data_IF_549132944995
#
_entry.id   IF_549132944995
#
_cell.length_a   1.000
_cell.length_b   1.000
_cell.length_c   1.000
_cell.angle_alpha   90.00
_cell.angle_beta   90.00
_cell.angle_gamma   90.00
#
_symmetry.space_group_name_H-M   'P 1'
#
loop_
_entity.id
_entity.type
_entity.pdbx_description
1 polymer ?
#
# COMPACT_ATOMS: atom_id res chain seq x y z
N UNK A 1 4.69 4.96 14.38
CA UNK A 1 4.17 3.67 13.49
C UNK A 1 5.74 2.56 13.45
N UNK A 2 5.35 1.59 13.89
CA UNK A 2 6.86 0.88 13.95
C UNK A 2 6.34 -1.03 13.36
N UNK A 3 5.08 -0.88 12.99
CA UNK A 3 4.34 -2.45 12.64
C UNK A 3 4.73 -2.38 11.02
N UNK A 4 5.93 -3.15 10.50
CA UNK A 4 6.09 -3.07 9.44
C UNK A 4 4.71 -4.44 8.67
N UNK A 5 4.41 -3.79 6.60
CA UNK A 5 4.06 -4.40 6.30
C UNK A 5 3.57 -5.80 6.11
N UNK A 6 2.72 -6.16 6.08
CA UNK A 6 2.80 -8.03 6.20
C UNK A 6 2.34 -8.61 4.87
N UNK A 7 3.04 -9.57 4.40
CA UNK A 7 2.45 -10.45 3.16
C UNK A 7 1.39 -10.52 2.55
N UNK A 8 0.30 -10.92 3.62
CA UNK A 8 -1.21 -10.56 3.91
C UNK A 8 -1.31 -9.17 3.20
N UNK A 9 -1.15 -8.24 3.66
CA UNK A 9 -1.77 -7.25 2.93
C UNK A 9 -0.88 -6.69 1.94
N UNK A 10 -0.09 -7.08 1.32
CA UNK A 10 0.26 -6.86 0.04
C UNK A 10 -0.08 -7.71 -0.98
N UNK A 11 -1.27 -8.95 -0.58
CA UNK A 11 -1.14 -10.04 -1.29
C UNK A 11 -3.39 -9.58 -1.70
N UNK A 12 -3.77 -8.86 -0.52
CA UNK A 12 -4.91 -8.58 -0.66
C UNK A 12 -5.28 -7.30 -1.16
N UNK A 13 -4.01 -6.47 -1.00
CA UNK A 13 -3.96 -5.09 -2.26
C UNK A 13 -4.29 -5.84 -3.53
N UNK A 14 -3.04 -7.02 -4.04
CA UNK A 14 -2.66 -7.30 -5.56
C UNK A 14 -4.07 -8.05 -5.92
N UNK A 15 -4.90 -8.89 -4.87
CA UNK A 15 -6.09 -9.31 -5.51
C UNK A 15 -7.15 -8.43 -5.48
N UNK A 16 -7.21 -6.94 -5.16
CA UNK A 16 -8.35 -6.31 -4.80
C UNK A 16 -8.13 -5.98 -6.54
N UNK A 17 -6.74 -5.33 -7.03
CA UNK A 17 -6.53 -4.65 -8.56
C UNK A 17 -6.57 -5.52 -9.18
N UNK A 18 -6.62 -6.86 -9.44
CA UNK A 18 -6.59 -7.88 -10.32
C UNK A 18 -8.05 -8.17 -10.25
N UNK A 19 -9.10 -7.67 -9.29
CA UNK A 19 -10.55 -7.81 -9.44
C UNK A 19 -10.81 -6.79 -10.27
N UNK A 20 -12.60 -7.18 -10.99
CA UNK A 20 -13.52 -6.23 -11.30
C UNK A 20 -14.05 -4.94 -10.46
N UNK A 21 -13.78 -4.94 -9.26
CA UNK A 21 -14.02 -4.12 -8.21
C UNK A 21 -12.82 -2.56 -8.41
N UNK A 22 -12.05 -3.01 -9.49
CA UNK A 22 -10.61 -2.04 -9.55
C UNK A 22 -10.85 -1.81 -11.16
N UNK A 23 -11.76 -1.95 -12.06
CA UNK A 23 -11.74 -2.34 -13.39
C UNK A 23 -11.09 -0.15 -13.85
N UNK A 24 -11.57 0.45 -13.47
CA UNK A 24 -10.63 1.82 -13.55
C UNK A 24 -10.07 2.26 -13.21
N UNK A 25 -8.69 1.79 -12.31
CA UNK A 25 -7.74 1.47 -11.36
C UNK A 25 -6.85 1.01 -12.63
N UNK A 26 -5.79 2.23 -13.17
CA UNK A 26 -4.77 2.52 -14.00
C UNK A 26 -3.81 3.19 -14.20
N UNK A 27 -2.15 3.05 -14.27
CA UNK A 27 -1.28 3.54 -14.60
C UNK A 27 -0.94 4.44 -12.96
N UNK A 28 -1.56 3.71 -12.00
CA UNK A 28 -1.22 4.10 -10.53
C UNK A 28 0.02 3.34 -10.16
N UNK A 29 1.17 4.22 -9.70
CA UNK A 29 1.74 3.68 -8.28
C UNK A 29 1.21 3.70 -7.16
N UNK A 30 1.07 2.05 -6.48
CA UNK A 30 -0.10 1.91 -5.32
C UNK A 30 1.21 1.48 -3.74
N UNK A 31 1.11 2.57 -2.76
CA UNK A 31 2.52 2.23 -1.64
C UNK A 31 1.68 1.32 -0.98
N UNK A 32 1.04 0.49 -0.49
CA UNK A 32 0.44 -0.59 0.87
C UNK A 32 1.90 -0.44 1.82
N UNK A 33 2.03 0.39 2.48
CA UNK A 33 3.71 0.27 3.38
C UNK A 33 3.27 1.28 4.55
N UNK A 34 1.96 1.89 5.04
CA UNK A 34 1.67 2.17 6.39
C UNK A 34 2.39 3.56 6.14
N UNK A 35 2.02 4.15 5.30
CA UNK A 35 3.05 5.95 5.09
C UNK A 35 3.90 5.96 5.08
N UNK A 36 5.07 4.47 4.79
CA UNK A 36 6.38 4.66 4.91
C UNK A 36 7.19 5.58 3.71
N UNK A 37 6.63 5.43 2.55
CA UNK A 37 6.87 6.68 1.16
C UNK A 37 6.74 7.92 1.52
N UNK A 38 5.58 7.97 2.06
CA UNK A 38 5.32 9.72 2.11
C UNK A 38 5.10 10.23 3.13
N UNK A 39 5.41 9.55 4.59
CA UNK A 39 5.66 9.95 5.80
C UNK A 39 6.98 10.85 5.82
N UNK A 40 6.92 11.77 6.56
CA UNK A 40 7.94 13.18 6.86
C UNK A 40 9.33 12.23 7.65
N UNK A 41 10.35 11.72 7.46
CA UNK A 41 11.34 11.17 8.09
C UNK A 41 11.76 11.65 9.70
N UNK A 42 11.04 12.58 9.81
CA UNK A 42 11.45 13.29 11.31
C UNK A 42 10.08 12.83 12.20
N UNK A 43 9.19 12.35 11.73
CA UNK A 43 8.06 12.03 12.48
C UNK A 43 8.16 10.47 13.43
N UNK A 44 9.68 10.18 13.75
CA UNK A 44 10.16 9.10 14.69
C UNK A 44 11.15 9.58 15.21
N UNK A 45 11.73 10.57 15.24
CA UNK A 45 13.40 11.15 16.00
C UNK A 45 11.71 12.51 17.35
#
# INVERSE_FOLDING_TARGET
GQRMTTPREIADTVVFLLSPRSSHTTGQWLFPDGGYTHLDRAIGS
#
